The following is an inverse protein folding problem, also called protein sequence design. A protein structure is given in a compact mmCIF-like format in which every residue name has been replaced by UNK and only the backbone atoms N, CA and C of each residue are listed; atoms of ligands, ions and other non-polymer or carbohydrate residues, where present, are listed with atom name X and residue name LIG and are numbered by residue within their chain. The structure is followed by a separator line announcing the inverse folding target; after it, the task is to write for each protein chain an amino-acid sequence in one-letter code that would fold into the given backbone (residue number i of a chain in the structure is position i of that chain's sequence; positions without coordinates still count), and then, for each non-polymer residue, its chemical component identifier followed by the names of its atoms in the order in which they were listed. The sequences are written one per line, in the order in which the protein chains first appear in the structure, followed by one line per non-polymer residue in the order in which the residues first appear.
data_IF_864273249661
#
_entry.id   IF_864273249661
#
_cell.length_a   1.000
_cell.length_b   1.000
_cell.length_c   1.000
_cell.angle_alpha   90.00
_cell.angle_beta   90.00
_cell.angle_gamma   90.00
#
_symmetry.space_group_name_H-M   'P 1'
#
loop_
_entity.id
_entity.type
_entity.pdbx_description
1 polymer ?
#
# COMPACT_ATOMS: atom_id res chain seq x y z
N UNK A 1 -31.52 -38.98 -8.31
CA UNK A 1 -30.16 -39.58 -8.31
C UNK A 1 -29.47 -38.08 -9.30
N UNK A 2 -29.41 -37.45 -8.28
CA UNK A 2 -28.63 -36.01 -8.38
C UNK A 2 -27.19 -35.98 -8.42
N UNK A 3 -26.58 -35.32 -9.07
CA UNK A 3 -25.14 -34.32 -8.78
C UNK A 3 -24.25 -34.91 -10.04
N UNK A 4 -24.49 -33.63 -10.92
CA UNK A 4 -23.48 -33.32 -11.63
C UNK A 4 -22.97 -32.00 -12.18
N UNK A 5 -23.81 -30.78 -11.33
CA UNK A 5 -23.66 -29.58 -11.60
C UNK A 5 -22.91 -28.38 -11.28
N UNK A 6 -22.24 -28.88 -10.17
CA UNK A 6 -21.49 -28.28 -9.33
C UNK A 6 -19.89 -28.19 -9.60
N UNK A 7 -19.01 -28.85 -9.81
CA UNK A 7 -17.74 -28.71 -10.50
C UNK A 7 -17.53 -28.03 -11.72
N UNK A 8 -18.28 -27.97 -12.48
CA UNK A 8 -18.17 -27.31 -13.84
C UNK A 8 -18.08 -25.80 -13.84
N UNK A 9 -18.87 -25.56 -12.87
CA UNK A 9 -19.06 -24.24 -12.92
C UNK A 9 -18.00 -23.57 -12.00
N UNK A 10 -17.82 -24.40 -11.02
CA UNK A 10 -16.95 -23.90 -10.14
C UNK A 10 -15.60 -23.97 -10.48
N UNK A 11 -14.83 -24.67 -11.47
CA UNK A 11 -13.61 -24.90 -12.37
C UNK A 11 -13.34 -23.95 -13.27
N UNK A 12 -14.98 -23.35 -13.95
CA UNK A 12 -14.97 -22.23 -15.24
C UNK A 12 -14.32 -21.26 -14.15
N UNK A 13 -15.01 -20.78 -12.78
CA UNK A 13 -14.93 -19.63 -12.48
C UNK A 13 -13.60 -19.19 -11.76
N UNK A 14 -12.82 -20.26 -11.28
CA UNK A 14 -11.20 -20.36 -10.98
C UNK A 14 -10.92 -20.17 -12.15
N UNK A 15 -10.99 -20.83 -13.23
CA UNK A 15 -10.12 -20.50 -14.42
C UNK A 15 -10.21 -19.15 -14.92
N UNK A 16 -11.19 -18.84 -14.69
CA UNK A 16 -11.74 -17.18 -14.92
C UNK A 16 -10.68 -16.20 -14.16
N UNK A 17 -10.83 -16.57 -12.52
CA UNK A 17 -10.29 -15.97 -11.32
C UNK A 17 -8.81 -15.88 -11.86
N UNK A 18 -8.31 -17.29 -12.47
CA UNK A 18 -6.94 -16.96 -12.77
C UNK A 18 -6.27 -16.78 -13.43
N UNK A 19 -6.71 -16.34 -14.56
CA UNK A 19 -6.58 -15.50 -15.78
C UNK A 19 -6.56 -14.24 -15.72
N UNK A 20 -7.74 -13.34 -14.88
CA UNK A 20 -7.75 -12.32 -14.37
C UNK A 20 -6.49 -11.92 -13.40
N UNK A 21 -5.91 -12.57 -12.41
CA UNK A 21 -4.84 -12.87 -11.71
C UNK A 21 -3.56 -13.01 -12.84
N UNK A 22 -3.72 -13.60 -13.87
CA UNK A 22 -2.55 -13.23 -14.51
C UNK A 22 -2.12 -12.18 -15.20
N UNK A 23 -3.60 -11.69 -16.08
CA UNK A 23 -3.46 -10.68 -16.51
C UNK A 23 -3.47 -9.01 -15.57
N UNK A 24 -3.49 -9.15 -14.29
CA UNK A 24 -3.41 -8.11 -13.42
C UNK A 24 -1.51 -8.01 -13.06
N UNK A 25 -0.73 -9.39 -12.70
CA UNK A 25 0.69 -9.30 -12.60
C UNK A 25 0.92 -8.94 -13.91
N UNK A 26 0.91 -9.18 -15.09
CA UNK A 26 1.41 -8.98 -16.56
C UNK A 26 1.30 -7.51 -16.33
N UNK A 27 0.51 -7.39 -16.27
CA UNK A 27 -0.19 -5.34 -16.77
C UNK A 27 1.07 -4.71 -15.47
N UNK A 28 1.14 -5.18 -13.76
CA UNK A 28 2.09 -4.71 -12.99
C UNK A 28 3.28 -4.88 -13.33
N UNK A 29 4.15 -5.59 -13.95
CA UNK A 29 5.26 -5.86 -13.89
C UNK A 29 5.42 -4.89 -15.76
N UNK A 30 4.95 -4.43 -16.47
CA UNK A 30 4.63 -3.50 -17.69
C UNK A 30 4.66 -1.91 -16.98
N UNK A 31 3.73 -2.04 -15.72
CA UNK A 31 3.89 -0.80 -15.58
C UNK A 31 4.85 -0.32 -14.51
N UNK A 32 5.54 -1.41 -13.67
CA UNK A 32 6.73 -1.04 -12.94
C UNK A 32 7.63 -1.02 -13.94
N UNK A 33 8.20 -1.26 -15.42
CA UNK A 33 9.26 -1.19 -16.10
C UNK A 33 9.24 -0.14 -16.99
N UNK A 34 8.09 0.59 -17.49
CA UNK A 34 7.60 1.16 -18.39
C UNK A 34 7.15 2.65 -18.25
N UNK A 35 6.48 2.59 -16.69
CA UNK A 35 5.66 3.00 -16.29
C UNK A 35 4.14 3.55 -17.02
N UNK A 36 2.48 3.87 -16.66
CA UNK A 36 2.04 4.18 -16.85
C UNK A 36 1.54 4.69 -18.60
N UNK A 37 2.33 6.01 -18.59
CA UNK A 37 1.96 6.65 -19.59
C UNK A 37 2.46 5.92 -21.47
N UNK A 38 3.40 5.35 -20.98
CA UNK A 38 4.58 4.33 -22.69
C UNK A 38 3.57 3.19 -22.67
N UNK A 39 3.30 2.29 -21.19
CA UNK A 39 2.64 1.35 -21.20
C UNK A 39 1.41 1.32 -22.36
N UNK A 40 0.76 -0.06 -23.13
CA UNK A 40 -0.08 -0.70 -24.14
C UNK A 40 -0.45 -1.42 -23.72
N UNK A 41 -1.99 -1.90 -24.05
CA UNK A 41 -2.75 -3.32 -23.79
C UNK A 41 -1.51 -4.10 -24.90
N UNK A 42 -1.15 -3.75 -25.98
CA UNK A 42 -0.27 -4.61 -26.57
C UNK A 42 1.05 -5.19 -25.76
N UNK A 43 1.81 -4.36 -24.93
CA UNK A 43 2.86 -4.82 -23.84
C UNK A 43 2.15 -5.70 -22.95
N UNK A 44 1.38 -5.74 -22.36
CA UNK A 44 0.24 -6.35 -21.50
C UNK A 44 0.29 -7.75 -21.74
N UNK A 45 -0.76 -7.83 -22.97
CA UNK A 45 -1.12 -9.15 -23.47
C UNK A 45 0.16 -9.73 -23.93
N UNK A 46 1.16 -9.10 -24.40
CA UNK A 46 2.56 -9.97 -24.66
C UNK A 46 3.15 -10.49 -23.62
N UNK A 47 3.51 -9.65 -22.78
CA UNK A 47 3.70 -10.11 -20.99
C UNK A 47 3.05 -11.00 -20.50
N UNK A 48 1.42 -11.48 -20.79
CA UNK A 48 0.99 -12.40 -20.27
C UNK A 48 0.65 -13.60 -21.04
N UNK A 49 1.12 -13.22 -22.48
CA UNK A 49 0.86 -14.63 -23.60
C UNK A 49 -0.34 -14.73 -24.13
N UNK A 50 -1.78 -13.77 -24.02
CA UNK A 50 -2.20 -13.56 -24.06
C UNK A 50 -3.02 -12.74 -25.47
N UNK A 51 -4.23 -12.67 -26.12
CA UNK A 51 -4.99 -12.21 -27.37
C UNK A 51 -5.05 -10.96 -26.53
N UNK A 52 -5.25 -9.86 -27.66
CA UNK A 52 -6.21 -8.69 -27.08
C UNK A 52 -7.67 -8.34 -26.83
N UNK A 53 -8.05 -9.45 -27.48
CA UNK A 53 -9.40 -10.15 -27.29
C UNK A 53 -9.65 -10.68 -26.16
N UNK A 54 -8.81 -11.47 -25.62
CA UNK A 54 -8.49 -12.18 -24.20
C UNK A 54 -8.65 -11.40 -23.19
N UNK A 55 -7.65 -9.94 -23.22
CA UNK A 55 -7.86 -8.99 -22.05
C UNK A 55 -9.16 -8.07 -22.10
N UNK A 56 -9.90 -7.81 -23.65
CA UNK A 56 -11.07 -6.94 -23.48
C UNK A 56 -12.05 -7.69 -22.76
N UNK A 57 -11.73 -9.28 -22.63
CA UNK A 57 -12.99 -10.19 -21.84
C UNK A 57 -12.58 -9.63 -20.53
N UNK A 58 -11.24 -9.20 -19.79
CA UNK A 58 -11.20 -9.08 -18.58
C UNK A 58 -11.34 -7.11 -17.91
N UNK A 59 -10.87 -6.58 -19.12
CA UNK A 59 -10.64 -5.80 -18.64
C UNK A 59 -11.15 -4.49 -20.08
N UNK A 60 -11.69 -3.43 -19.56
CA UNK A 60 -12.11 -2.57 -20.54
C UNK A 60 -11.02 -1.48 -20.80
N UNK A 61 -10.03 -1.53 -19.97
CA UNK A 61 -8.98 -0.39 -20.66
C UNK A 61 -7.23 -0.91 -19.76
N UNK A 62 -6.61 -0.29 -20.11
CA UNK A 62 -5.34 -0.20 -19.04
C UNK A 62 -5.53 0.79 -18.11
N UNK A 63 -6.32 1.59 -18.03
CA UNK A 63 -6.61 2.56 -17.01
C UNK A 63 -7.39 1.72 -15.78
N UNK A 64 -8.20 0.83 -16.19
CA UNK A 64 -9.04 0.12 -15.27
C UNK A 64 -8.39 -1.18 -14.83
N UNK A 65 -7.62 -1.50 -15.45
CA UNK A 65 -6.51 -2.27 -14.88
C UNK A 65 -5.47 -1.58 -13.88
N UNK A 66 -4.99 -0.17 -13.97
CA UNK A 66 -3.90 0.25 -13.30
C UNK A 66 -4.96 0.65 -11.75
N UNK A 67 -6.50 0.73 -11.82
CA UNK A 67 -6.79 1.68 -11.00
C UNK A 67 -7.46 0.07 -9.91
N UNK A 68 -7.91 -0.73 -10.10
CA UNK A 68 -7.47 -2.22 -9.96
C UNK A 68 -6.15 -2.47 -8.87
N UNK A 69 -4.89 -2.60 -9.45
CA UNK A 69 -3.85 -2.48 -9.12
C UNK A 69 -3.31 -1.02 -7.95
N UNK A 70 -3.96 -0.28 -8.26
CA UNK A 70 -4.04 0.41 -7.30
C UNK A 70 -5.08 0.52 -5.94
N UNK A 71 -6.02 -0.10 -6.15
CA UNK A 71 -6.80 -0.56 -4.74
C UNK A 71 -6.32 -1.70 -4.21
N UNK A 72 -5.23 -2.82 -5.36
CA UNK A 72 -4.59 -3.52 -4.15
C UNK A 72 -3.47 -2.91 -3.39
N UNK A 73 -3.21 -1.90 -3.83
CA UNK A 73 -2.39 -1.03 -3.37
C UNK A 73 -3.02 -0.74 -1.82
N UNK A 74 -3.98 -0.09 -1.92
CA UNK A 74 -5.12 0.20 -1.09
C UNK A 74 -5.35 -0.70 0.36
N UNK A 75 -5.81 -1.53 -0.11
CA UNK A 75 -5.95 -2.82 0.49
C UNK A 75 -4.99 -3.42 1.55
N UNK A 76 -3.49 -3.23 0.51
CA UNK A 76 -2.17 -3.90 1.63
C UNK A 76 -2.05 -2.76 2.70
N UNK A 77 -2.38 -1.57 2.63
CA UNK A 77 -2.33 -0.29 3.55
C UNK A 77 -2.94 -0.85 4.40
N UNK A 78 -4.26 -0.97 4.26
CA UNK A 78 -5.53 -0.86 5.13
C UNK A 78 -5.21 -2.48 5.86
N UNK A 79 -4.57 -3.62 5.64
CA UNK A 79 -4.34 -4.80 6.24
C UNK A 79 -2.94 -4.74 7.23
N UNK A 80 -2.13 -3.42 6.51
CA UNK A 80 -0.77 -3.15 7.20
C UNK A 80 -1.30 -2.46 8.70
N UNK A 81 -2.29 -1.98 8.92
CA UNK A 81 -3.10 -1.07 9.68
C UNK A 81 -3.93 -2.20 10.72
N UNK A 82 -3.92 -3.35 10.64
CA UNK A 82 -4.63 -4.46 11.72
C UNK A 82 -3.31 -4.07 12.90
N UNK A 83 -3.66 -3.49 14.06
CA UNK A 83 -2.73 -4.13 15.30
C UNK A 83 -3.60 -4.63 16.11
N UNK A 84 -4.40 -5.91 16.05
CA UNK A 84 -4.89 -6.49 16.69
C UNK A 84 -4.08 -6.96 18.06
N UNK A 85 -4.90 -6.56 19.21
CA UNK A 85 -4.28 -7.32 20.20
C UNK A 85 -2.63 -6.32 20.77
N UNK A 86 -2.39 -5.10 20.63
CA UNK A 86 -0.95 -4.25 21.15
C UNK A 86 -1.89 -3.32 22.42
N UNK A 87 -1.92 -3.32 23.43
CA UNK A 87 -2.42 -2.30 24.02
C UNK A 87 -1.75 -0.70 23.96
N UNK A 88 -2.91 0.28 23.82
CA UNK A 88 -2.64 1.59 23.21
C UNK A 88 -1.97 2.65 24.32
N UNK A 89 -1.65 1.71 25.52
CA UNK A 89 -0.65 2.38 26.27
C UNK A 89 0.96 2.20 26.04
N UNK A 90 1.24 0.84 25.64
CA UNK A 90 2.46 0.54 25.08
C UNK A 90 2.96 1.30 23.71
N UNK A 91 3.27 2.54 23.68
CA UNK A 91 3.04 3.56 22.91
C UNK A 91 4.51 3.06 21.64
N UNK A 92 5.93 3.05 22.15
CA UNK A 92 6.67 2.27 21.32
C UNK A 92 6.05 0.90 20.35
N UNK A 93 5.61 0.12 20.91
CA UNK A 93 5.38 -1.04 20.69
C UNK A 93 4.56 -0.72 19.34
N UNK A 94 3.09 -0.26 19.98
CA UNK A 94 2.56 0.17 18.71
C UNK A 94 3.25 1.24 17.45
N UNK A 95 4.12 1.99 17.88
CA UNK A 95 4.83 2.33 16.84
C UNK A 95 5.98 1.43 15.90
N UNK A 96 6.78 0.83 16.61
CA UNK A 96 7.03 -0.11 15.69
C UNK A 96 6.65 -1.32 15.20
N UNK A 97 5.27 -1.13 15.87
CA UNK A 97 4.40 -3.19 14.75
C UNK A 97 4.34 -1.42 13.61
N UNK A 98 3.77 -0.39 13.75
CA UNK A 98 2.88 0.10 12.38
C UNK A 98 3.93 0.63 11.27
N UNK A 99 5.08 1.10 11.98
CA UNK A 99 6.02 1.57 11.05
C UNK A 99 6.59 0.26 10.31
N UNK A 100 6.62 -0.72 11.24
CA UNK A 100 7.34 -2.08 10.49
C UNK A 100 6.51 -2.47 9.42
N UNK A 101 4.98 -2.65 9.75
CA UNK A 101 4.15 -2.85 8.42
C UNK A 101 3.74 -2.09 7.57
N UNK A 102 3.66 -0.75 7.45
CA UNK A 102 3.88 0.17 6.76
C UNK A 102 4.91 0.38 5.55
N UNK A 103 6.00 0.21 6.44
CA UNK A 103 7.38 0.56 5.63
C UNK A 103 7.39 -1.04 4.42
N UNK A 104 6.75 -2.50 5.35
CA UNK A 104 6.91 -3.28 4.55
C UNK A 104 5.95 -3.58 2.91
N UNK A 105 4.68 -2.78 3.46
CA UNK A 105 4.09 -2.22 2.43
C UNK A 105 4.48 -1.28 1.19
N UNK A 106 5.48 -0.85 1.87
CA UNK A 106 5.62 0.60 0.76
C UNK A 106 6.96 -0.06 -0.47
N UNK A 107 7.71 -1.19 0.37
CA UNK A 107 8.99 -1.50 -0.14
C UNK A 107 7.91 -2.54 -1.33
N UNK A 108 7.46 -3.17 -0.55
CA UNK A 108 6.71 -4.41 -1.77
C UNK A 108 6.35 -3.37 -2.77
N UNK A 109 5.39 -3.07 -2.88
CA UNK A 109 4.96 -1.89 -4.05
C UNK A 109 5.83 -1.00 -4.22
N UNK A 110 7.16 -0.35 -4.18
CA UNK A 110 7.85 1.14 -4.26
C UNK A 110 7.83 1.10 -5.92
N UNK A 111 7.53 0.23 -6.68
CA UNK A 111 8.13 0.36 -8.32
C UNK A 111 6.48 1.30 -8.65
N UNK A 112 5.23 0.27 -8.16
CA UNK A 112 4.27 0.77 -8.40
C UNK A 112 3.71 2.05 -7.81
N UNK A 113 3.61 2.38 -6.87
CA UNK A 113 3.42 3.35 -6.04
C UNK A 113 4.14 4.79 -6.57
N UNK A 114 5.31 4.40 -6.80
CA UNK A 114 5.99 5.21 -7.52
C UNK A 114 5.23 5.99 -8.76
N UNK A 115 4.91 4.67 -9.52
CA UNK A 115 3.82 5.17 -11.01
C UNK A 115 2.81 5.64 -10.95
N UNK A 116 2.08 5.29 -9.73
CA UNK A 116 1.03 5.93 -8.75
C UNK A 116 0.46 7.42 -8.94
N UNK A 117 2.30 7.40 -7.73
CA UNK A 117 2.12 8.80 -7.50
C UNK A 117 2.46 10.28 -8.74
N UNK A 118 3.17 9.38 -9.71
CA UNK A 118 3.52 10.31 -11.17
C UNK A 118 1.77 10.51 -11.60
N UNK A 119 1.22 9.16 -12.21
CA UNK A 119 -0.04 9.29 -12.54
C UNK A 119 -1.23 9.96 -11.99
N UNK A 120 -1.34 10.18 -10.50
CA UNK A 120 -2.29 11.36 -9.73
C UNK A 120 -1.78 12.60 -9.75
N UNK A 121 -0.38 12.95 -10.92
CA UNK A 121 -0.22 14.59 -10.76
C UNK A 121 -1.28 14.85 -12.13
N UNK A 122 -2.01 13.81 -12.93
CA UNK A 122 -2.47 13.32 -14.18
C UNK A 122 -4.10 13.61 -14.20
N UNK A 123 -4.47 12.76 -13.44
CA UNK A 123 -5.54 11.57 -13.03
C UNK A 123 -5.86 12.00 -12.18
N UNK A 124 -7.25 12.78 -12.05
CA UNK A 124 -7.91 13.51 -10.78
C UNK A 124 -8.56 12.31 -10.31
N UNK A 125 -9.40 11.15 -10.51
CA UNK A 125 -9.53 10.14 -9.62
C UNK A 125 -8.70 9.00 -9.09
N UNK A 126 -7.18 8.81 -10.04
CA UNK A 126 -6.35 8.13 -9.07
C UNK A 126 -5.88 9.43 -7.90
N UNK A 127 -5.71 10.22 -8.62
CA UNK A 127 -5.25 11.53 -7.32
C UNK A 127 -6.24 11.46 -5.90
N UNK A 128 -7.64 11.23 -5.97
CA UNK A 128 -8.66 11.39 -5.00
C UNK A 128 -8.23 9.66 -4.57
N UNK A 129 -8.17 8.28 -4.89
CA UNK A 129 -7.80 7.72 -4.18
C UNK A 129 -6.27 7.50 -3.45
N UNK A 130 -5.32 8.16 -4.38
CA UNK A 130 -4.52 7.87 -3.49
C UNK A 130 -4.57 9.01 -2.58
N UNK A 131 -4.91 10.00 -2.23
CA UNK A 131 -4.58 10.99 -1.72
C UNK A 131 -5.87 10.78 -0.20
N UNK A 132 -7.04 9.49 -0.62
CA UNK A 132 -7.27 9.29 0.59
C UNK A 132 -6.78 8.26 0.87
N UNK A 133 -5.91 7.27 0.30
CA UNK A 133 -4.63 6.38 1.40
C UNK A 133 -3.66 6.77 2.04
N UNK A 134 -3.27 8.14 1.99
CA UNK A 134 -2.27 8.57 2.37
C UNK A 134 -2.97 9.64 3.83
N UNK A 135 -4.02 9.72 3.24
CA UNK A 135 -4.90 10.68 4.49
C UNK A 135 -5.33 9.45 5.65
N UNK A 136 -5.49 8.61 4.95
CA UNK A 136 -5.97 7.26 5.96
C UNK A 136 -5.27 6.96 7.00
N UNK A 137 -4.26 6.81 6.57
CA UNK A 137 -2.67 6.51 7.38
C UNK A 137 -2.59 7.74 8.29
N UNK A 138 -2.64 8.77 7.92
CA UNK A 138 -1.92 9.95 8.75
C UNK A 138 -3.16 9.91 9.70
N UNK A 139 -4.26 10.13 9.20
CA UNK A 139 -5.44 10.61 10.04
C UNK A 139 -5.60 9.51 11.45
N UNK A 140 -5.07 8.08 11.19
CA UNK A 140 -4.85 6.89 12.01
C UNK A 140 -4.08 7.35 13.02
N UNK A 141 -3.21 7.49 12.70
CA UNK A 141 -1.56 7.74 13.47
C UNK A 141 -1.96 9.40 14.70
N UNK A 142 -2.59 10.75 13.67
CA UNK A 142 -3.31 11.79 14.18
C UNK A 142 -3.88 11.34 15.34
N UNK A 143 -5.00 10.69 15.28
CA UNK A 143 -6.10 10.18 16.30
C UNK A 143 -5.83 9.06 17.37
N UNK A 144 -4.95 8.36 16.87
CA UNK A 144 -3.98 7.37 17.97
C UNK A 144 -3.32 8.55 18.99
N UNK A 145 -2.30 9.32 18.88
CA UNK A 145 -1.62 10.27 19.43
C UNK A 145 -2.77 11.16 20.39
N UNK A 146 -3.30 11.91 19.75
CA UNK A 146 -4.44 12.70 20.37
C UNK A 146 -5.21 11.42 21.65
N UNK A 147 -5.68 10.34 21.33
CA UNK A 147 -6.53 9.47 22.00
C UNK A 147 -5.20 9.48 23.20
N UNK A 148 -4.21 8.92 22.79
CA UNK A 148 -2.90 8.70 24.36
C UNK A 148 -2.70 9.64 25.53
N UNK A 149 -2.62 10.91 24.45
CA UNK A 149 -2.55 12.77 24.93
C UNK A 149 -3.97 12.35 25.81
N UNK A 150 -4.94 12.45 25.40
CA UNK A 150 -6.16 13.34 25.74
C UNK A 150 -6.91 12.06 26.96
N UNK A 151 -6.47 11.09 27.11
CA UNK A 151 -6.82 9.83 28.15
C UNK A 151 -5.86 9.54 29.32
N UNK A 152 -4.58 10.48 29.14
CA UNK A 152 -3.90 10.05 29.89
C UNK A 152 -3.07 8.85 29.68
N UNK A 153 -3.04 7.99 28.66
CA UNK A 153 -2.50 6.79 28.34
C UNK A 153 -1.18 6.41 29.01
N UNK A 154 -0.22 7.74 28.32
CA UNK A 154 1.87 7.94 28.67
C UNK A 154 1.86 9.11 28.57
N UNK A 155 2.88 9.76 29.49
CA UNK A 155 3.44 10.95 29.67
C UNK A 155 4.23 11.50 27.95
N UNK A 156 3.25 11.70 27.11
CA UNK A 156 3.36 12.17 25.97
C UNK A 156 4.13 13.92 25.89
N UNK A 157 5.04 14.07 25.21
CA UNK A 157 5.24 15.91 25.59
C UNK A 157 5.71 16.34 23.50
N UNK A 158 4.25 16.13 23.06
CA UNK A 158 4.31 16.41 21.55
C UNK A 158 5.37 17.67 21.17
N UNK A 159 6.16 17.25 20.48
CA UNK A 159 6.89 18.26 20.11
C UNK A 159 6.69 18.89 18.37
N UNK A 160 4.97 18.63 18.15
CA UNK A 160 4.09 19.32 17.17
C UNK A 160 2.71 18.93 17.47
N UNK A 161 1.83 19.01 16.23
CA UNK A 161 -0.03 18.93 16.75
C UNK A 161 0.46 17.24 16.20
N UNK A 162 -0.38 15.87 16.55
CA UNK A 162 -0.25 15.12 16.31
C UNK A 162 -0.66 14.54 14.71
N UNK A 163 -1.16 15.53 14.06
CA UNK A 163 -1.29 15.25 12.59
C UNK A 163 -0.05 15.84 11.96
N UNK A 164 0.86 16.56 12.27
CA UNK A 164 1.79 17.05 11.88
C UNK A 164 2.88 15.62 12.12
N UNK A 165 2.89 15.46 13.13
CA UNK A 165 4.12 14.12 13.91
C UNK A 165 3.03 12.79 12.79
N UNK A 166 2.10 12.63 12.47
CA UNK A 166 2.09 11.78 11.42
C UNK A 166 2.40 11.46 10.18
N UNK A 167 2.47 12.98 9.66
CA UNK A 167 2.84 13.42 8.25
C UNK A 167 4.44 13.03 8.11
N UNK A 168 4.82 13.32 9.67
CA UNK A 168 6.80 13.44 8.96
C UNK A 168 6.70 11.56 8.90
N UNK A 169 5.98 11.22 10.30
CA UNK A 169 6.10 9.73 9.90
C UNK A 169 5.82 9.16 8.48
N UNK A 170 4.93 9.61 7.87
CA UNK A 170 4.24 8.93 6.77
C UNK A 170 5.39 9.17 5.50
N UNK A 171 5.75 10.60 5.28
CA UNK A 171 7.02 11.07 4.63
C UNK A 171 8.81 9.96 4.95
N UNK A 172 8.71 10.24 5.92
CA UNK A 172 10.02 9.40 5.57
C UNK A 172 9.73 8.12 6.00
N UNK A 173 8.77 7.12 5.40
CA UNK A 173 8.88 5.72 5.49
C UNK A 173 8.73 5.57 3.91
N UNK A 174 8.58 6.73 3.14
CA UNK A 174 8.88 6.47 1.53
C UNK A 174 9.91 6.51 1.43
N UNK A 175 10.62 7.73 1.87
CA UNK A 175 12.22 7.99 1.97
C UNK A 175 13.05 6.38 2.37
N UNK A 176 12.70 6.02 3.64
CA UNK A 176 13.75 4.82 3.64
C UNK A 176 12.87 3.79 2.84
N UNK A 177 11.81 3.18 2.73
CA UNK A 177 11.68 2.52 1.92
C UNK A 177 12.81 2.26 -0.04
N UNK A 178 13.19 3.65 -0.20
CA UNK A 178 13.89 3.54 -1.25
C UNK A 178 14.77 3.41 -0.79
N UNK A 179 15.75 3.34 0.34
CA UNK A 179 17.09 3.11 0.95
C UNK A 179 16.79 1.42 1.13
N UNK A 180 15.67 1.11 1.88
CA UNK A 180 15.90 -0.08 1.95
C UNK A 180 15.54 -1.38 0.21
N UNK A 181 14.81 -1.23 -0.10
CA UNK A 181 14.66 -1.45 -1.84
C UNK A 181 16.20 -1.43 -2.19
N UNK A 182 16.83 -0.01 -2.46
CA UNK A 182 18.28 -0.44 -2.88
C UNK A 182 19.56 -0.92 -2.09
N UNK A 183 19.12 -1.48 -0.69
CA UNK A 183 20.23 -2.40 0.10
C UNK A 183 20.63 -1.52 0.76
N UNK A 184 20.76 0.19 0.58
CA UNK A 184 21.60 1.09 1.61
C UNK A 184 21.37 0.84 2.85
N UNK A 185 19.81 0.59 3.72
CA UNK A 185 19.94 0.24 4.93
C UNK A 185 19.04 -0.91 4.86
N UNK A 186 19.13 -1.53 6.12
CA UNK A 186 18.60 -2.92 6.46
C UNK A 186 17.09 -2.22 7.00
N UNK A 187 16.13 -3.50 6.36
CA UNK A 187 14.42 -3.06 7.17
C UNK A 187 14.77 -2.72 8.58
N UNK A 188 15.22 -3.75 9.35
CA UNK A 188 15.38 -3.16 10.81
C UNK A 188 16.34 -2.09 11.35
N UNK A 189 17.31 -2.44 10.63
CA UNK A 189 17.58 -0.61 10.84
C UNK A 189 16.55 0.90 10.43
N UNK A 190 16.01 0.49 9.39
CA UNK A 190 14.92 1.86 8.60
C UNK A 190 13.87 1.85 10.18
N UNK A 191 13.56 1.00 11.04
CA UNK A 191 12.43 0.53 11.67
C UNK A 191 12.92 1.53 13.11
N UNK A 192 13.90 0.65 13.42
CA UNK A 192 14.71 1.50 14.16
C UNK A 192 15.43 3.14 14.18
N UNK A 193 16.04 3.45 13.30
CA UNK A 193 15.96 4.81 13.04
C UNK A 193 14.64 5.53 12.99
N UNK A 194 13.36 5.22 12.09
CA UNK A 194 12.13 6.30 12.01
C UNK A 194 11.23 5.95 13.73
N UNK A 195 11.23 4.81 13.96
CA UNK A 195 11.45 4.89 15.57
C UNK A 195 12.07 5.31 16.42
N UNK A 196 13.08 5.97 16.25
CA UNK A 196 13.84 6.82 17.67
C UNK A 196 13.68 8.13 17.06
N UNK A 197 13.44 8.60 15.50
CA UNK A 197 12.97 9.85 15.50
C UNK A 197 11.26 10.30 15.93
N UNK A 198 10.31 9.22 15.70
CA UNK A 198 8.74 9.99 16.03
C UNK A 198 8.72 9.28 17.59
N UNK A 199 9.87 8.60 18.51
CA UNK A 199 9.36 8.98 19.74
C UNK A 199 10.25 9.83 20.64
N UNK A 200 11.12 10.93 19.57
CA UNK A 200 12.12 12.06 20.61
C UNK A 200 10.72 12.98 19.78
N UNK A 201 9.83 12.60 18.76
CA UNK A 201 9.01 13.57 18.36
C UNK A 201 7.71 13.96 19.41
N UNK A 202 7.19 12.65 20.10
CA UNK A 202 6.33 12.90 20.67
C UNK A 202 7.04 12.60 21.97
N UNK A 203 8.07 13.14 22.60
CA UNK A 203 8.77 12.82 23.70
C UNK A 203 9.10 11.91 24.79
N UNK A 204 9.43 10.87 24.10
CA UNK A 204 9.93 9.71 24.66
C UNK A 204 10.95 9.35 24.23
N UNK A 205 12.18 8.84 25.06
CA UNK A 205 13.97 8.51 24.42
C UNK A 205 14.33 10.03 23.80
#
# INVERSE_FOLDING_TARGET
MEGKGWSTRVDVDRADSARRSELLAASRRVFERMGYGAATVADITREAGVSRATFYVYFASKQEVFTVLAEQVRDAFLDAQALADIPADDVERVFRTTIGAYLDVVVDHLALITVLDHQALEDAELNALWSDIQARAVDRMARYLTRVSDDGLAPLDLAARPRSIALMSGGQTESFAALVNAGTVSRDEAVEEMLAIVLRAIGLR
#
